data_IF_247896781663
#
_entry.id   IF_247896781663
#
_cell.length_a   1.000
_cell.length_b   1.000
_cell.length_c   1.000
_cell.angle_alpha   90.00
_cell.angle_beta   90.00
_cell.angle_gamma   90.00
#
_symmetry.space_group_name_H-M   'P 1'
#
loop_
_entity.id
_entity.type
_entity.pdbx_description
1 polymer ?
#
# COMPACT_ATOMS: atom_id res chain seq x y z
N UNK A 1 -17.45 8.94 -17.32
CA UNK A 1 -16.74 9.56 -16.03
C UNK A 1 -17.17 10.91 -15.95
N UNK A 2 -17.73 11.10 -14.54
CA UNK A 2 -17.99 12.52 -14.40
C UNK A 2 -16.85 13.74 -14.15
N UNK A 3 -16.60 14.86 -15.00
CA UNK A 3 -15.69 15.68 -14.10
C UNK A 3 -15.23 16.07 -12.87
N UNK A 4 -13.75 15.75 -12.58
CA UNK A 4 -13.76 15.98 -10.74
C UNK A 4 -14.03 17.01 -10.54
N UNK A 5 -14.80 17.00 -9.22
CA UNK A 5 -15.18 18.43 -8.28
C UNK A 5 -13.92 19.37 -8.24
N UNK A 6 -14.54 20.28 -8.77
CA UNK A 6 -13.40 21.41 -9.10
C UNK A 6 -13.32 22.26 -7.30
N UNK A 7 -12.79 22.38 -6.17
CA UNK A 7 -12.29 23.02 -4.96
C UNK A 7 -12.16 24.27 -5.12
N UNK A 8 -12.20 25.00 -4.54
CA UNK A 8 -11.56 26.18 -4.38
C UNK A 8 -10.46 26.40 -3.56
N UNK A 9 -9.84 27.60 -3.78
CA UNK A 9 -8.86 27.59 -2.76
C UNK A 9 -8.33 27.85 -1.09
N UNK A 10 -9.84 28.27 -0.57
CA UNK A 10 -10.78 28.33 0.73
C UNK A 10 -10.75 27.29 0.70
N UNK A 11 -10.87 26.17 0.42
CA UNK A 11 -10.46 24.51 1.29
C UNK A 11 -8.88 24.40 1.28
N UNK A 12 -7.82 25.01 0.66
CA UNK A 12 -6.25 24.12 0.82
C UNK A 12 -6.02 24.04 2.35
N UNK A 13 -6.74 24.83 3.62
CA UNK A 13 -6.81 24.83 4.94
C UNK A 13 -6.77 22.91 5.04
N UNK A 14 -8.15 22.26 4.42
CA UNK A 14 -8.91 21.19 4.59
C UNK A 14 -7.85 19.87 4.25
N UNK A 15 -7.21 20.67 2.70
CA UNK A 15 -6.21 19.64 2.02
C UNK A 15 -4.68 19.04 2.79
N UNK A 16 -4.61 20.09 3.73
CA UNK A 16 -3.72 20.01 4.49
C UNK A 16 -3.62 19.70 5.80
N UNK A 17 -4.60 19.73 6.29
CA UNK A 17 -4.73 18.73 7.37
C UNK A 17 -5.66 17.52 7.04
N UNK A 18 -5.81 16.98 5.39
CA UNK A 18 -5.92 15.92 5.62
C UNK A 18 -4.66 15.22 5.26
N UNK A 19 -3.94 15.97 4.47
CA UNK A 19 -2.22 15.37 3.56
C UNK A 19 -1.39 15.00 4.96
N UNK A 20 -1.64 15.48 6.37
CA UNK A 20 -0.81 14.88 7.12
C UNK A 20 -0.60 13.98 7.88
N UNK A 21 -1.87 13.67 8.28
CA UNK A 21 -2.50 12.36 8.74
C UNK A 21 -2.23 11.21 7.69
N UNK A 22 -2.30 11.47 6.53
CA UNK A 22 -2.58 10.25 5.31
C UNK A 22 -0.92 10.40 5.05
N UNK A 23 -0.16 11.14 4.67
CA UNK A 23 1.66 11.07 5.57
C UNK A 23 1.89 9.50 6.40
N UNK A 24 1.43 9.60 7.84
CA UNK A 24 1.76 9.28 9.13
C UNK A 24 0.96 7.68 8.39
N UNK A 25 0.02 7.56 7.87
CA UNK A 25 -0.87 6.09 7.40
C UNK A 25 0.48 5.13 6.12
N UNK A 26 0.71 5.87 5.20
CA UNK A 26 1.56 5.44 4.40
C UNK A 26 2.86 5.30 4.85
N UNK A 27 3.48 5.96 5.50
CA UNK A 27 4.70 5.87 6.03
C UNK A 27 4.86 4.85 7.35
N UNK A 28 3.81 3.95 7.80
CA UNK A 28 3.59 3.07 8.79
C UNK A 28 3.46 2.02 8.10
N UNK A 29 2.22 2.03 6.92
CA UNK A 29 2.32 1.23 5.88
C UNK A 29 3.78 0.62 5.13
N UNK A 30 4.17 1.66 4.59
CA UNK A 30 5.45 1.18 4.43
C UNK A 30 6.45 0.59 4.61
N UNK A 31 6.88 1.24 5.73
CA UNK A 31 7.76 0.63 7.34
C UNK A 31 7.35 -0.75 7.80
N UNK A 32 5.89 -1.50 7.75
CA UNK A 32 5.32 -2.59 7.83
C UNK A 32 5.88 -3.61 6.35
N UNK A 33 5.78 -3.33 5.41
CA UNK A 33 6.05 -4.15 4.46
C UNK A 33 7.07 -4.04 4.02
N UNK A 34 8.27 -3.25 4.23
CA UNK A 34 9.76 -3.19 4.38
C UNK A 34 10.04 -4.40 5.28
N UNK A 35 9.39 -4.60 6.40
CA UNK A 35 9.98 -5.64 7.36
C UNK A 35 9.29 -7.15 6.87
N UNK A 36 8.24 -6.41 6.52
CA UNK A 36 7.65 -8.38 5.31
C UNK A 36 8.78 -8.29 4.64
N UNK A 37 9.50 -7.37 4.06
CA UNK A 37 10.59 -8.23 2.73
C UNK A 37 11.27 -9.09 3.35
N UNK A 38 11.80 -8.87 4.82
CA UNK A 38 12.74 -10.25 5.07
C UNK A 38 12.39 -11.17 5.68
N UNK A 39 11.02 -11.43 5.55
CA UNK A 39 9.66 -13.18 5.89
C UNK A 39 8.97 -12.75 5.00
N UNK A 40 9.00 -12.92 3.86
CA UNK A 40 8.26 -12.42 2.85
C UNK A 40 7.33 -13.65 2.79
N UNK A 41 6.90 -15.19 3.78
CA UNK A 41 5.85 -15.81 3.64
C UNK A 41 5.24 -15.59 4.92
N UNK A 42 4.88 -14.62 5.68
CA UNK A 42 4.44 -14.21 6.84
C UNK A 42 2.86 -13.39 5.58
N UNK A 43 2.89 -13.24 4.91
CA UNK A 43 1.81 -12.41 3.89
C UNK A 43 1.71 -13.69 2.99
N UNK A 44 0.13 -13.85 2.99
CA UNK A 44 -0.78 -14.25 2.13
C UNK A 44 -0.67 -13.47 0.43
N UNK A 45 -1.18 -14.56 -0.63
CA UNK A 45 -1.64 -13.83 -2.13
C UNK A 45 -2.70 -13.06 -1.71
N UNK A 46 -3.49 -13.33 -0.83
CA UNK A 46 -4.74 -12.30 -0.40
C UNK A 46 -4.23 -10.86 0.07
N UNK A 47 -3.76 -10.89 1.08
CA UNK A 47 -2.73 -9.48 1.48
C UNK A 47 -2.06 -8.79 0.62
N UNK A 48 -0.89 -9.71 -0.15
CA UNK A 48 -0.54 -8.94 -1.26
C UNK A 48 -1.37 -8.34 -2.43
N UNK A 49 -2.53 -8.80 -2.40
CA UNK A 49 -2.90 -8.49 -3.94
C UNK A 49 -4.29 -7.44 -2.95
N UNK A 50 -4.51 -7.43 -2.12
CA UNK A 50 -5.51 -6.10 -1.24
C UNK A 50 -4.48 -5.13 -1.37
N UNK A 51 -3.59 -4.76 -0.54
CA UNK A 51 -2.48 -3.87 -0.61
C UNK A 51 -2.38 -3.33 -1.54
N UNK A 52 -1.84 -4.48 -2.86
CA UNK A 52 -1.84 -3.40 -4.20
C UNK A 52 -3.39 -2.74 -4.70
N UNK A 53 -4.16 -3.46 -4.44
CA UNK A 53 -5.15 -2.86 -4.86
C UNK A 53 -5.48 -1.19 -4.27
N UNK A 54 -5.49 -1.65 -2.93
CA UNK A 54 -5.74 -0.06 -2.27
C UNK A 54 -4.68 1.20 -2.61
N UNK A 55 -3.44 0.30 -2.61
CA UNK A 55 -2.52 1.77 -3.08
C UNK A 55 -2.27 1.97 -4.65
N UNK A 56 -2.95 1.16 -5.33
CA UNK A 56 -3.50 1.81 -6.37
C UNK A 56 -4.74 2.46 -6.54
N UNK A 57 -5.91 2.39 -6.26
CA UNK A 57 -6.66 3.45 -5.72
C UNK A 57 -6.45 4.83 -5.51
N UNK A 58 -5.20 4.90 -4.05
CA UNK A 58 -4.96 6.18 -3.93
C UNK A 58 -3.88 6.52 -4.63
N UNK A 59 -2.81 5.94 -5.46
CA UNK A 59 -2.39 6.78 -6.50
C UNK A 59 -3.51 7.87 -7.57
N UNK A 60 -4.71 7.21 -7.47
CA UNK A 60 -5.65 7.75 -8.37
C UNK A 60 -6.36 9.04 -7.72
N UNK A 61 -6.19 9.08 -6.10
CA UNK A 61 -6.76 9.64 -5.48
C UNK A 61 -5.68 10.97 -5.19
N UNK A 62 -4.10 10.72 -4.70
CA UNK A 62 -3.29 11.53 -5.16
C UNK A 62 -2.96 12.62 -6.42
N UNK A 63 -3.48 11.51 -7.38
CA UNK A 63 -3.61 12.61 -8.82
C UNK A 63 -4.22 13.66 -8.77
N UNK A 64 -5.47 13.22 -8.49
CA UNK A 64 -6.57 14.01 -8.32
C UNK A 64 -6.09 15.75 -7.52
N UNK A 65 -5.96 15.05 -6.13
CA UNK A 65 -4.93 16.08 -5.35
C UNK A 65 -3.87 16.90 -5.94
N UNK A 66 -2.91 16.03 -6.86
CA UNK A 66 -1.58 17.02 -7.50
C UNK A 66 -2.40 18.32 -7.92
N UNK A 67 -3.47 17.56 -8.73
CA UNK A 67 -4.16 18.38 -9.88
C UNK A 67 -4.78 19.64 -9.56
N UNK A 68 -5.39 19.09 -8.06
CA UNK A 68 -6.16 20.12 -7.68
C UNK A 68 -5.01 21.65 -7.09
N UNK A 69 -3.49 21.17 -6.80
CA UNK A 69 -2.35 21.87 -5.90
C UNK A 69 -2.03 22.71 -7.27
N UNK A 70 -1.64 21.73 -8.11
CA UNK A 70 -1.26 22.37 -9.41
C UNK A 70 -2.22 23.51 -10.09
N UNK A 71 -3.77 23.70 -10.12
CA UNK A 71 -4.50 24.41 -10.90
C UNK A 71 -4.50 25.72 -9.79
N UNK A 72 -4.57 25.59 -8.20
CA UNK A 72 -4.32 26.32 -7.04
C UNK A 72 -3.14 27.56 -7.66
N UNK A 73 -2.00 26.75 -7.07
CA UNK A 73 -0.31 26.99 -7.79
C UNK A 73 -0.57 28.40 -9.17
N UNK A 74 -1.47 28.02 -10.14
CA UNK A 74 -2.03 28.71 -11.39
C UNK A 74 -2.31 29.99 -11.36
N UNK A 75 -2.62 29.88 -10.10
CA UNK A 75 -4.05 31.40 -9.61
C UNK A 75 -2.85 32.48 -9.66
N UNK A 76 -3.15 33.77 -10.37
CA UNK A 76 -2.43 35.23 -10.37
C UNK A 76 -2.39 35.81 -8.90
N UNK A 77 -3.69 35.68 -7.97
CA UNK A 77 -3.51 36.56 -7.34
C UNK A 77 -3.74 36.15 -5.30
N UNK A 78 -2.61 34.72 -5.31
CA UNK A 78 -2.39 34.17 -4.37
C UNK A 78 -2.28 35.76 -2.84
N UNK A 79 -2.57 35.06 -2.10
CA UNK A 79 -1.92 35.61 -1.03
C UNK A 79 -0.65 35.34 -0.27
N UNK A 80 0.40 35.31 0.56
CA UNK A 80 1.37 35.46 0.94
C UNK A 80 0.92 33.48 1.98
N UNK A 81 0.12 33.61 2.53
CA UNK A 81 -0.48 32.67 3.35
C UNK A 81 -1.08 31.21 2.68
N UNK A 82 -1.30 31.96 1.27
CA UNK A 82 -1.83 30.50 0.52
C UNK A 82 -0.84 30.10 -0.21
N UNK A 83 0.38 30.58 -0.19
CA UNK A 83 1.48 30.33 -1.46
C UNK A 83 2.40 29.56 -0.11
N UNK A 84 2.45 29.32 1.03
CA UNK A 84 2.83 29.23 2.18
C UNK A 84 2.09 27.68 2.08
N UNK A 85 0.91 27.79 2.09
CA UNK A 85 0.17 26.73 2.20
C UNK A 85 0.09 25.42 0.89
N UNK A 86 0.55 26.36 0.05
CA UNK A 86 0.16 25.07 -1.42
C UNK A 86 2.05 24.66 -1.48
N UNK A 87 2.86 25.34 -0.75
CA UNK A 87 4.05 25.03 -0.97
C UNK A 87 4.30 23.57 0.17
N UNK A 88 3.41 23.80 1.41
CA UNK A 88 3.46 22.44 2.40
C UNK A 88 3.14 21.41 1.22
N UNK A 89 1.33 22.10 1.28
CA UNK A 89 0.44 20.81 0.60
C UNK A 89 1.25 19.96 -0.37
N UNK A 90 2.05 20.70 -1.33
CA UNK A 90 3.09 19.85 -2.50
C UNK A 90 3.78 18.83 -1.91
N UNK A 91 4.98 19.60 -1.36
CA UNK A 91 6.02 18.94 -0.06
C UNK A 91 4.89 17.82 0.27
N UNK A 92 3.76 17.91 0.81
CA UNK A 92 2.98 16.93 1.51
C UNK A 92 3.01 15.48 0.20
N UNK A 93 2.22 15.97 -1.16
CA UNK A 93 2.01 15.23 -2.04
C UNK A 93 2.98 14.59 -2.87
N UNK A 94 4.32 14.94 -2.75
CA UNK A 94 5.67 14.43 -3.40
C UNK A 94 6.15 13.27 -2.20
N UNK A 95 5.94 13.80 -0.91
CA UNK A 95 6.40 12.61 0.10
C UNK A 95 4.92 11.53 -0.28
N UNK A 96 4.15 11.65 0.01
CA UNK A 96 2.83 11.07 -0.45
C UNK A 96 3.08 10.06 -1.73
N UNK A 97 3.47 10.26 -2.57
CA UNK A 97 3.50 9.91 -4.31
C UNK A 97 4.77 8.75 -4.01
N UNK A 98 5.79 9.42 -2.97
CA UNK A 98 6.95 8.53 -3.22
C UNK A 98 6.92 7.40 -2.35
N UNK A 99 5.89 7.40 -1.37
CA UNK A 99 5.50 6.27 -0.24
C UNK A 99 4.75 5.45 -1.04
N UNK A 100 4.21 5.87 -1.57
CA UNK A 100 2.67 4.88 -2.80
C UNK A 100 3.52 4.20 -3.50
N UNK A 101 4.53 4.75 -4.27
CA UNK A 101 4.93 4.20 -5.11
C UNK A 101 5.99 3.15 -4.58
N UNK A 102 6.84 2.75 -3.73
CA UNK A 102 7.85 2.84 -2.94
C UNK A 102 6.43 1.45 -2.37
N UNK A 103 5.68 1.45 -1.71
CA UNK A 103 4.50 0.47 -1.39
C UNK A 103 4.48 -0.46 -2.50
N UNK A 104 3.79 0.19 -3.78
CA UNK A 104 3.30 -0.73 -5.03
C UNK A 104 4.47 -1.81 -5.57
N UNK A 105 5.76 -1.05 -5.65
CA UNK A 105 6.85 -2.00 -5.45
C UNK A 105 7.43 -3.11 -4.71
N UNK A 106 7.04 -2.58 -3.43
CA UNK A 106 7.24 -3.73 -2.13
C UNK A 106 6.00 -5.15 -2.25
N UNK A 107 4.88 -4.78 -3.26
CA UNK A 107 3.77 -5.81 -2.99
C UNK A 107 4.11 -6.23 -4.73
N UNK A 108 4.95 -5.92 -5.59
CA UNK A 108 5.43 -6.36 -6.96
C UNK A 108 6.58 -7.52 -6.51
N UNK A 109 7.16 -6.78 -5.43
CA UNK A 109 8.60 -7.89 -4.87
C UNK A 109 7.86 -8.88 -4.31
N UNK A 110 6.72 -8.92 -3.08
CA UNK A 110 6.14 -9.80 -2.52
C UNK A 110 5.35 -10.62 -2.73
N UNK A 111 4.72 -10.35 -4.24
CA UNK A 111 3.64 -11.11 -4.52
C UNK A 111 4.16 -12.52 -5.32
N UNK A 112 5.89 -12.60 -4.76
CA UNK A 112 5.74 -13.57 -5.33
C UNK A 112 6.83 -15.09 -4.91
N UNK A 113 6.78 -14.17 -3.46
CA UNK A 113 7.11 -14.72 -1.88
C UNK A 113 6.72 -14.86 -1.03
N UNK A 114 5.28 -14.78 -0.76
CA UNK A 114 4.04 -15.07 -0.11
C UNK A 114 3.76 -16.48 0.43
N UNK A 115 3.47 -17.09 1.17
CA UNK A 115 2.87 -18.68 2.18
C UNK A 115 2.52 -19.53 0.99
N UNK A 116 1.74 -19.16 0.03
CA UNK A 116 1.11 -19.80 -1.02
C UNK A 116 2.06 -20.16 -2.23
N UNK A 117 2.80 -19.27 -2.56
CA UNK A 117 4.27 -19.45 -3.39
C UNK A 117 5.64 -19.99 -2.68
N UNK A 118 5.72 -20.23 -1.48
CA UNK A 118 6.80 -21.03 -0.45
C UNK A 118 6.05 -22.34 -1.06
N UNK A 119 4.79 -22.38 0.35
CA UNK A 119 4.25 -23.96 -0.47
C UNK A 119 3.98 -24.69 -1.23
N UNK A 120 3.56 -24.02 -2.57
CA UNK A 120 3.87 -24.48 -3.78
C UNK A 120 5.40 -24.78 -4.61
N UNK A 121 6.23 -25.07 -3.77
CA UNK A 121 7.60 -25.51 -3.74
C UNK A 121 7.63 -27.01 -3.93
N UNK A 122 7.82 -27.56 -4.97
CA UNK A 122 7.97 -29.18 -5.17
C UNK A 122 8.62 -29.74 -3.88
N UNK A 123 9.48 -29.33 -3.50
CA UNK A 123 10.53 -30.45 -2.49
C UNK A 123 9.59 -29.96 -0.97
N UNK A 124 8.85 -28.88 -1.19
CA UNK A 124 7.72 -28.36 0.47
C UNK A 124 6.99 -29.72 0.08
N UNK A 125 5.99 -29.46 -1.17
CA UNK A 125 4.93 -30.63 -1.29
C UNK A 125 5.39 -31.73 -1.35
N UNK A 126 6.58 -32.57 -1.45
CA UNK A 126 6.90 -33.61 -1.29
C UNK A 126 6.68 -34.02 0.35
N UNK A 127 7.69 -32.74 0.62
CA UNK A 127 7.91 -33.30 2.07
C UNK A 127 6.81 -33.03 3.00
N UNK A 128 5.93 -32.43 3.16
CA UNK A 128 4.52 -31.91 3.38
C UNK A 128 3.30 -33.21 3.33
N UNK A 129 3.76 -33.84 1.87
CA UNK A 129 2.90 -34.99 1.36
C UNK A 129 3.53 -36.34 2.46
N UNK A 130 4.33 -36.70 2.49
CA UNK A 130 5.33 -37.91 3.18
C UNK A 130 5.01 -37.28 4.63
N UNK A 131 4.63 -36.06 5.39
CA UNK A 131 4.47 -35.99 6.63
C UNK A 131 3.36 -36.71 6.75
N UNK A 132 2.40 -36.23 6.05
CA UNK A 132 0.83 -36.52 6.22
C UNK A 132 0.28 -37.76 5.59
N UNK A 133 1.16 -38.44 5.20
CA UNK A 133 1.27 -39.69 5.15
C UNK A 133 1.28 -40.34 6.39
N UNK A 134 2.67 -40.16 6.71
CA UNK A 134 3.60 -40.79 7.98
C UNK A 134 1.98 -40.70 9.48
N UNK A 135 1.83 -39.08 9.40
CA UNK A 135 0.96 -38.92 10.20
C UNK A 135 -0.57 -39.45 10.58
N UNK A 136 -0.85 -39.24 9.06
CA UNK A 136 -2.36 -40.12 8.93
C UNK A 136 -2.54 -41.88 9.08
N UNK A 137 -1.29 -42.54 9.02
CA UNK A 137 -1.11 -43.95 9.21
C UNK A 137 -0.66 -44.50 10.56
N UNK A 138 -1.46 -43.66 12.00
CA UNK A 138 -1.18 -43.82 13.29
C UNK A 138 -2.92 -43.81 13.78
N UNK A 139 -3.98 -44.93 12.92
CA UNK A 139 -4.91 -45.47 14.08
C UNK A 139 -4.29 -46.62 15.05
N UNK A 140 -4.24 -46.26 16.12
CA UNK A 140 -3.67 -47.57 16.92
C UNK A 140 -4.86 -48.69 16.36
N UNK A 141 -4.60 -49.99 15.97
CA UNK A 141 -5.30 -51.11 15.82
C UNK A 141 -5.16 -51.58 17.35
N UNK A 142 -6.14 -51.30 18.12
CA UNK A 142 -7.16 -52.25 19.04
C UNK A 142 -7.73 -53.35 18.08
N UNK A 143 -6.41 -54.06 19.11
CA UNK A 143 -6.92 -55.47 18.68
C UNK A 143 -5.71 -56.27 19.51
N UNK A 144 -5.53 -57.26 20.87
CA UNK A 144 -7.03 -57.63 21.44
C UNK A 144 -6.31 -57.76 22.26
#
# INVERSE_FOLDING_TARGET
>A
MSDPIQHPISKLGFFLEYTSPWLIELSEAAATLEQARSKPHVLTDHDVSETRRVYTEQAEDLTLFEDTSARWAAQANLTAEQRAGLATLGSNLVQLRHLNTSILELTDYLETRTIERVLATPDIELGLSEFLKHFSGQRPDTTN
#
